data_IF_059880191792
#
_entry.id   IF_059880191792
#
_cell.length_a   1.000
_cell.length_b   1.000
_cell.length_c   1.000
_cell.angle_alpha   90.00
_cell.angle_beta   90.00
_cell.angle_gamma   90.00
#
_symmetry.space_group_name_H-M   'P 1'
#
loop_
_entity.id
_entity.type
_entity.pdbx_description
1 polymer ?
#
# COMPACT_ATOMS: atom_id res chain seq x y z
N UNK A 1 -103.84 -13.80 -41.06
CA UNK A 1 -104.94 -12.59 -41.24
C UNK A 1 -104.62 -11.49 -40.55
N UNK A 2 -104.60 -10.21 -41.23
CA UNK A 2 -104.13 -8.78 -39.75
C UNK A 2 -105.30 -8.56 -39.64
N UNK A 3 -106.11 -8.66 -39.19
CA UNK A 3 -107.07 -8.06 -38.74
C UNK A 3 -106.53 -6.66 -38.27
N UNK A 4 -106.82 -5.94 -39.15
CA UNK A 4 -106.61 -4.12 -38.62
C UNK A 4 -107.64 -3.44 -38.03
N UNK A 5 -107.75 -2.44 -36.78
CA UNK A 5 -108.66 -1.75 -36.27
C UNK A 5 -109.92 -1.58 -37.57
N UNK A 6 -108.64 -0.96 -38.20
CA UNK A 6 -109.93 -0.31 -39.55
C UNK A 6 -110.61 -1.16 -40.30
N UNK A 7 -110.11 -2.56 -40.34
CA UNK A 7 -110.77 -3.56 -40.97
C UNK A 7 -111.56 -4.22 -40.14
N UNK A 8 -111.77 -4.11 -38.79
CA UNK A 8 -112.98 -4.34 -37.93
C UNK A 8 -114.48 -3.27 -37.88
N UNK A 9 -113.94 -2.41 -38.27
CA UNK A 9 -115.02 -1.12 -38.27
C UNK A 9 -115.63 -1.41 -39.52
N UNK A 10 -114.97 -1.52 -40.50
CA UNK A 10 -115.78 -2.09 -42.03
C UNK A 10 -116.16 -3.36 -42.48
N UNK A 11 -116.27 -4.23 -41.26
CA UNK A 11 -116.59 -5.60 -41.16
C UNK A 11 -118.24 -5.54 -41.81
N UNK A 12 -118.50 -5.90 -43.12
CA UNK A 12 -119.96 -6.59 -43.11
C UNK A 12 -120.69 -7.88 -42.78
N UNK A 13 -121.85 -7.81 -42.27
CA UNK A 13 -122.03 -9.43 -42.21
C UNK A 13 -123.74 -9.25 -43.17
N UNK A 14 -124.26 -10.76 -43.30
CA UNK A 14 -125.44 -10.84 -44.31
C UNK A 14 -126.00 -11.22 -43.22
N UNK A 15 -127.47 -10.33 -43.74
CA UNK A 15 -128.83 -10.57 -42.95
C UNK A 15 -129.35 -11.78 -43.24
N UNK A 16 -129.94 -12.15 -41.44
CA UNK A 16 -130.36 -13.67 -41.86
C UNK A 16 -131.60 -13.60 -40.94
N UNK A 17 -132.75 -14.40 -41.30
CA UNK A 17 -134.24 -13.83 -40.43
C UNK A 17 -133.78 -14.65 -39.11
N UNK A 18 -133.97 -13.78 -37.87
CA UNK A 18 -133.18 -13.87 -36.40
C UNK A 18 -131.81 -14.02 -36.18
N UNK A 19 -131.36 -13.08 -36.46
CA UNK A 19 -130.27 -12.10 -36.07
C UNK A 19 -129.66 -11.42 -35.14
N UNK A 20 -128.52 -11.27 -34.68
CA UNK A 20 -128.22 -9.97 -33.21
C UNK A 20 -128.93 -9.04 -33.95
N UNK A 21 -128.67 -7.77 -33.52
CA UNK A 21 -129.20 -6.46 -33.53
C UNK A 21 -128.00 -6.01 -34.23
N UNK A 22 -128.38 -5.36 -35.28
CA UNK A 22 -127.47 -4.49 -36.08
C UNK A 22 -126.33 -3.10 -35.10
N UNK A 23 -127.33 -2.24 -34.44
CA UNK A 23 -127.08 -1.08 -33.49
C UNK A 23 -125.94 -2.09 -32.29
N UNK A 24 -126.06 -2.99 -31.92
CA UNK A 24 -125.57 -3.37 -30.60
C UNK A 24 -124.09 -4.25 -31.44
N UNK A 25 -124.12 -4.94 -32.66
CA UNK A 25 -122.89 -5.19 -33.09
C UNK A 25 -121.94 -4.70 -33.72
N UNK A 26 -122.46 -3.32 -34.19
CA UNK A 26 -121.74 -2.29 -34.64
C UNK A 26 -120.99 -1.93 -33.56
N UNK A 27 -121.76 -1.01 -31.95
CA UNK A 27 -121.18 -0.61 -31.00
C UNK A 27 -119.99 -1.76 -30.46
N UNK A 28 -120.13 -2.98 -30.23
CA UNK A 28 -119.40 -3.58 -30.10
C UNK A 28 -117.89 -4.26 -31.25
N UNK A 29 -118.27 -3.98 -32.61
CA UNK A 29 -117.41 -3.87 -33.54
C UNK A 29 -116.15 -2.42 -33.00
N UNK A 30 -116.40 -1.68 -32.70
CA UNK A 30 -115.78 -0.49 -32.60
C UNK A 30 -115.20 -0.18 -31.15
N UNK A 31 -116.04 -0.94 -30.17
CA UNK A 31 -114.85 -1.31 -28.84
C UNK A 31 -113.84 -2.12 -28.98
N UNK A 32 -114.43 -3.20 -29.94
CA UNK A 32 -113.08 -3.73 -30.29
C UNK A 32 -112.01 -3.72 -31.04
N UNK A 33 -112.50 -2.51 -31.97
CA UNK A 33 -111.56 -1.95 -32.57
C UNK A 33 -110.63 -0.85 -32.03
N UNK A 34 -111.33 -0.45 -30.76
CA UNK A 34 -110.19 0.71 -30.13
C UNK A 34 -109.50 -0.46 -29.45
N UNK A 35 -109.82 -1.52 -28.53
CA UNK A 35 -108.57 -2.60 -28.01
C UNK A 35 -107.77 -3.48 -28.81
N UNK A 36 -108.21 -3.70 -29.97
CA UNK A 36 -107.16 -4.16 -31.05
C UNK A 36 -106.29 -2.88 -31.36
N UNK A 37 -106.58 -1.49 -31.55
CA UNK A 37 -105.49 -0.56 -31.76
C UNK A 37 -104.44 -0.14 -30.38
N UNK A 38 -105.05 -0.32 -29.41
CA UNK A 38 -104.16 -0.14 -28.46
C UNK A 38 -103.50 -1.62 -28.06
N UNK A 39 -104.09 -2.73 -27.96
CA UNK A 39 -102.74 -4.00 -28.38
C UNK A 39 -102.21 -3.55 -29.43
N UNK A 40 -102.13 -3.29 -30.61
CA UNK A 40 -101.29 -2.50 -31.45
C UNK A 40 -100.64 -2.31 -31.18
N UNK A 41 -100.53 -1.12 -30.93
CA UNK A 41 -100.07 0.04 -30.18
C UNK A 41 -98.66 -0.26 -28.94
N UNK A 42 -99.46 -0.67 -28.14
CA UNK A 42 -98.42 -1.69 -27.01
C UNK A 42 -97.29 -2.51 -27.60
N UNK A 43 -98.01 -3.39 -28.86
CA UNK A 43 -97.17 -4.29 -29.52
C UNK A 43 -95.71 -3.44 -29.83
N UNK A 44 -96.41 -2.57 -30.23
CA UNK A 44 -95.05 -1.81 -31.24
C UNK A 44 -94.14 -1.22 -30.28
N UNK A 45 -94.56 -0.61 -28.87
CA UNK A 45 -93.70 -0.16 -28.03
C UNK A 45 -93.16 -1.01 -27.46
N UNK A 46 -93.33 -2.51 -27.40
CA UNK A 46 -93.27 -3.56 -26.00
C UNK A 46 -91.47 -4.37 -27.25
N UNK A 47 -91.73 -4.10 -28.35
CA UNK A 47 -91.22 -4.14 -29.75
C UNK A 47 -90.06 -3.43 -29.85
N UNK A 48 -90.37 -2.06 -29.72
CA UNK A 48 -89.09 -1.03 -29.31
C UNK A 48 -88.61 -1.34 -28.23
N UNK A 49 -89.04 -1.63 -27.34
CA UNK A 49 -88.17 -1.35 -25.74
C UNK A 49 -87.25 -2.79 -25.66
N UNK A 50 -87.49 -3.96 -26.10
CA UNK A 50 -87.00 -5.51 -26.42
C UNK A 50 -85.94 -5.08 -27.37
N UNK A 51 -85.93 -4.70 -28.60
CA UNK A 51 -85.28 -4.25 -29.49
C UNK A 51 -83.92 -3.30 -28.57
N UNK A 52 -84.52 -1.97 -28.13
CA UNK A 52 -83.41 -1.45 -27.22
C UNK A 52 -82.56 -2.16 -26.40
N UNK A 53 -83.10 -2.91 -25.52
CA UNK A 53 -82.29 -3.90 -24.27
C UNK A 53 -82.10 -4.63 -25.08
N UNK A 54 -82.29 -5.44 -26.04
CA UNK A 54 -81.01 -6.44 -26.82
C UNK A 54 -79.99 -5.72 -27.12
N UNK A 55 -80.04 -4.22 -27.61
CA UNK A 55 -78.51 -3.62 -28.36
C UNK A 55 -77.81 -3.18 -27.41
N UNK A 56 -78.81 -2.59 -26.43
CA UNK A 56 -77.74 -1.98 -25.07
C UNK A 56 -76.93 -3.41 -24.38
N UNK A 57 -78.07 -4.70 -24.02
CA UNK A 57 -77.12 -5.78 -23.68
C UNK A 57 -76.02 -6.44 -24.71
N UNK A 58 -76.28 -6.36 -25.73
CA UNK A 58 -75.18 -6.56 -26.88
C UNK A 58 -73.31 -5.64 -26.56
N UNK A 59 -74.17 -4.22 -26.60
CA UNK A 59 -72.89 -3.43 -26.34
C UNK A 59 -72.24 -3.22 -24.61
N UNK A 60 -73.05 -4.16 -23.92
CA UNK A 60 -72.49 -4.24 -22.71
C UNK A 60 -71.70 -5.17 -22.62
N UNK A 61 -72.06 -6.18 -23.33
CA UNK A 61 -71.09 -7.74 -23.71
C UNK A 61 -70.25 -7.20 -24.33
N UNK A 62 -70.03 -6.95 -25.50
CA UNK A 62 -69.13 -6.37 -26.52
C UNK A 62 -68.43 -5.47 -25.25
N UNK A 63 -68.51 -4.98 -24.89
CA UNK A 63 -67.81 -4.07 -23.27
C UNK A 63 -66.96 -5.18 -22.19
N UNK A 64 -67.69 -5.97 -22.13
CA UNK A 64 -67.17 -6.95 -21.17
C UNK A 64 -65.93 -7.86 -22.01
N UNK A 65 -66.31 -8.01 -23.26
CA UNK A 65 -65.42 -8.71 -23.77
C UNK A 65 -64.29 -8.42 -24.16
N UNK A 66 -64.27 -6.83 -24.22
CA UNK A 66 -63.14 -6.12 -24.17
C UNK A 66 -62.54 -5.57 -23.32
N UNK A 67 -62.94 -5.43 -22.39
CA UNK A 67 -62.76 -5.67 -20.33
C UNK A 67 -61.89 -6.74 -20.01
N UNK A 68 -62.60 -7.61 -20.46
CA UNK A 68 -61.55 -9.24 -20.24
C UNK A 68 -60.53 -9.91 -20.86
N UNK A 69 -60.27 -9.27 -22.22
CA UNK A 69 -58.93 -9.12 -23.29
C UNK A 69 -58.14 -8.33 -23.18
N UNK A 70 -57.96 -6.86 -22.07
CA UNK A 70 -57.48 -5.95 -21.63
C UNK A 70 -56.92 -6.65 -20.01
N UNK A 71 -57.77 -7.29 -19.68
CA UNK A 71 -57.52 -8.11 -18.14
C UNK A 71 -56.37 -8.94 -18.37
N UNK A 72 -56.69 -9.87 -19.61
CA UNK A 72 -55.70 -10.76 -19.38
C UNK A 72 -54.75 -10.97 -20.42
N UNK A 73 -54.51 -9.68 -21.01
CA UNK A 73 -53.28 -9.02 -21.78
C UNK A 73 -52.17 -8.32 -20.75
N UNK A 74 -53.23 -7.65 -19.52
CA UNK A 74 -52.36 -6.96 -18.26
C UNK A 74 -51.67 -8.22 -17.29
N UNK A 75 -52.28 -8.97 -17.32
CA UNK A 75 -52.00 -10.50 -16.44
C UNK A 75 -50.91 -10.85 -17.20
N UNK A 76 -50.65 -11.59 -18.32
CA UNK A 76 -49.81 -12.23 -19.21
C UNK A 76 -48.62 -10.99 -19.58
N UNK A 77 -48.97 -9.97 -19.36
CA UNK A 77 -47.72 -8.76 -19.41
C UNK A 77 -46.84 -8.77 -18.21
N UNK A 78 -47.80 -8.59 -17.14
CA UNK A 78 -47.15 -8.52 -15.49
C UNK A 78 -46.77 -10.18 -15.39
N UNK A 79 -46.77 -11.20 -16.08
CA UNK A 79 -46.53 -12.77 -15.80
C UNK A 79 -45.06 -11.92 -16.38
N UNK A 80 -45.05 -11.45 -17.60
CA UNK A 80 -43.47 -11.57 -18.23
C UNK A 80 -42.81 -10.58 -18.10
N UNK A 81 -43.01 -9.60 -17.26
CA UNK A 81 -42.30 -8.70 -16.69
C UNK A 81 -41.46 -9.10 -15.58
N UNK A 82 -42.71 -9.89 -14.56
CA UNK A 82 -41.67 -10.94 -13.67
C UNK A 82 -40.75 -12.01 -14.07
N UNK A 83 -41.33 -12.76 -14.99
CA UNK A 83 -40.07 -13.89 -15.56
C UNK A 83 -39.09 -13.09 -16.02
N UNK A 84 -38.98 -12.03 -16.93
CA UNK A 84 -37.99 -11.16 -17.46
C UNK A 84 -36.94 -10.59 -16.41
N UNK A 85 -38.03 -9.96 -14.98
CA UNK A 85 -36.93 -9.42 -13.56
C UNK A 85 -35.99 -10.56 -13.19
N UNK A 86 -36.77 -11.56 -13.33
CA UNK A 86 -35.95 -12.84 -12.31
C UNK A 86 -35.20 -13.07 -12.82
N UNK A 87 -35.19 -13.46 -14.60
CA UNK A 87 -34.07 -13.82 -15.48
C UNK A 87 -32.83 -12.35 -15.64
N UNK A 88 -33.72 -11.39 -15.13
CA UNK A 88 -32.12 -10.04 -15.26
C UNK A 88 -31.81 -10.02 -13.99
N UNK A 89 -32.31 -10.83 -12.85
CA UNK A 89 -31.63 -10.46 -11.13
C UNK A 89 -30.84 -11.92 -11.53
N UNK A 90 -31.04 -13.17 -11.95
CA UNK A 90 -30.36 -14.48 -12.09
C UNK A 90 -29.32 -13.91 -12.48
N UNK A 91 -28.92 -13.23 -14.08
CA UNK A 91 -28.21 -12.73 -14.69
C UNK A 91 -27.04 -11.59 -14.06
N UNK A 92 -27.69 -10.85 -13.18
CA UNK A 92 -26.76 -10.42 -12.20
C UNK A 92 -26.02 -10.66 -11.15
N UNK A 93 -26.93 -11.87 -10.45
CA UNK A 93 -25.89 -12.98 -9.22
C UNK A 93 -24.92 -13.43 -10.32
N UNK A 94 -25.02 -13.68 -11.23
CA UNK A 94 -24.43 -14.63 -11.59
C UNK A 94 -22.95 -13.72 -12.25
N UNK A 95 -23.42 -12.72 -12.52
CA UNK A 95 -22.08 -11.59 -12.91
C UNK A 95 -21.46 -11.29 -11.57
N UNK A 96 -22.10 -11.23 -11.00
CA UNK A 96 -21.42 -10.49 -9.67
C UNK A 96 -20.71 -11.81 -9.10
N UNK A 97 -21.35 -12.86 -8.79
CA UNK A 97 -20.36 -14.23 -8.60
C UNK A 97 -18.81 -14.15 -9.36
N UNK A 98 -18.97 -14.27 -10.86
CA UNK A 98 -17.75 -14.79 -11.35
C UNK A 98 -16.82 -13.35 -11.68
N UNK A 99 -17.18 -11.85 -11.31
CA UNK A 99 -16.38 -10.92 -11.06
C UNK A 99 -15.80 -10.76 -9.69
N UNK A 100 -16.48 -10.91 -8.67
CA UNK A 100 -16.08 -11.13 -7.31
C UNK A 100 -14.86 -12.84 -7.25
N UNK A 101 -15.40 -13.74 -7.84
CA UNK A 101 -14.27 -14.79 -8.01
C UNK A 101 -13.18 -14.75 -8.86
N UNK A 102 -13.33 -13.65 -9.95
CA UNK A 102 -11.85 -13.24 -10.82
C UNK A 102 -11.16 -12.15 -9.76
N UNK A 103 -11.89 -11.61 -9.04
CA UNK A 103 -11.04 -10.43 -8.13
C UNK A 103 -10.50 -10.84 -6.90
N UNK A 104 -10.89 -11.91 -6.35
CA UNK A 104 -10.35 -12.95 -5.39
C UNK A 104 -9.38 -13.77 -6.19
N UNK A 105 -9.52 -14.16 -7.40
CA UNK A 105 -8.06 -15.18 -8.21
C UNK A 105 -7.08 -14.01 -8.25
N UNK A 106 -7.17 -13.05 -8.90
CA UNK A 106 -6.52 -11.58 -9.31
C UNK A 106 -5.64 -11.36 -7.70
N UNK A 107 -6.89 -11.05 -6.37
CA UNK A 107 -5.83 -10.47 -4.98
C UNK A 107 -5.02 -11.51 -4.86
N UNK A 108 -5.19 -13.19 -5.15
CA UNK A 108 -4.31 -14.00 -4.86
C UNK A 108 -3.08 -14.58 -5.35
N UNK A 109 -3.30 -14.36 -6.36
CA UNK A 109 -1.95 -14.09 -7.44
C UNK A 109 -1.40 -13.04 -6.87
N UNK A 110 -1.92 -11.70 -6.77
CA UNK A 110 -0.91 -10.91 -6.52
C UNK A 110 -0.65 -10.82 -5.19
N UNK A 111 -1.29 -11.43 -4.31
CA UNK A 111 -0.46 -11.75 -2.28
C UNK A 111 0.73 -12.32 -2.97
N UNK A 112 0.30 -14.13 -3.58
CA UNK A 112 1.61 -14.82 -4.01
C UNK A 112 2.63 -14.05 -5.00
N UNK A 113 2.50 -13.21 -5.83
CA UNK A 113 4.16 -12.83 -6.33
C UNK A 113 4.76 -12.07 -5.13
N UNK A 114 3.66 -10.55 -4.17
CA UNK A 114 4.47 -10.46 -3.30
C UNK A 114 5.14 -11.11 -2.14
N UNK A 115 4.75 -12.07 -2.18
CA UNK A 115 5.21 -13.16 -0.99
C UNK A 115 6.60 -14.00 -1.36
N UNK A 116 6.51 -14.34 -2.56
CA UNK A 116 7.35 -15.05 -3.01
C UNK A 116 8.69 -13.54 -3.59
N UNK A 117 8.32 -12.34 -3.57
CA UNK A 117 9.21 -11.77 -4.29
C UNK A 117 10.23 -11.07 -2.49
N UNK A 118 9.10 -10.87 -1.73
CA UNK A 118 10.10 -10.62 -0.15
C UNK A 118 10.51 -11.72 0.41
N UNK A 119 9.95 -13.22 -0.02
CA UNK A 119 11.03 -14.24 0.25
C UNK A 119 11.98 -14.65 -0.61
N UNK A 120 12.44 -13.60 -2.12
CA UNK A 120 13.73 -13.75 -2.52
C UNK A 120 14.60 -12.70 -2.33
N UNK A 121 13.80 -11.45 -2.12
CA UNK A 121 14.91 -10.59 -0.97
C UNK A 121 15.26 -10.71 -0.05
N UNK A 122 14.39 -11.33 1.01
CA UNK A 122 14.77 -12.17 2.24
C UNK A 122 16.29 -12.83 2.14
N UNK A 123 16.26 -13.80 1.04
CA UNK A 123 16.94 -14.55 1.06
C UNK A 123 18.49 -14.25 0.66
N UNK A 124 17.96 -13.14 -0.57
CA UNK A 124 19.18 -12.43 -0.84
C UNK A 124 20.09 -11.42 0.46
N UNK A 125 19.44 -10.81 1.04
CA UNK A 125 20.11 -10.28 2.12
C UNK A 125 20.40 -10.89 3.23
N UNK A 126 19.72 -12.05 3.55
CA UNK A 126 20.68 -13.09 4.77
C UNK A 126 21.79 -13.55 3.65
N UNK A 127 21.69 -13.83 2.59
CA UNK A 127 22.81 -14.69 1.96
C UNK A 127 24.09 -13.75 1.90
N UNK A 128 24.08 -12.04 1.59
CA UNK A 128 24.86 -11.05 2.16
C UNK A 128 25.25 -10.47 3.33
N UNK A 129 24.71 -10.97 4.10
CA UNK A 129 24.87 -10.82 5.69
C UNK A 129 25.63 -11.66 5.87
N UNK A 130 25.01 -12.99 5.73
CA UNK A 130 26.33 -14.40 6.23
C UNK A 130 27.21 -14.20 5.60
N UNK A 131 27.44 -13.82 4.35
CA UNK A 131 28.74 -13.45 3.69
C UNK A 131 29.54 -12.71 3.89
N UNK A 132 29.20 -11.47 4.75
CA UNK A 132 29.74 -10.12 5.22
C UNK A 132 30.36 -10.82 6.70
N UNK A 133 29.18 -11.40 7.59
CA UNK A 133 29.68 -11.64 8.70
C UNK A 133 31.00 -12.92 8.59
N UNK A 134 31.48 -13.33 7.46
CA UNK A 134 32.01 -14.92 6.99
C UNK A 134 33.77 -14.05 7.22
N UNK A 135 33.45 -12.61 5.94
CA UNK A 135 34.31 -11.79 5.88
C UNK A 135 34.80 -10.89 7.01
N UNK A 136 34.26 -10.28 8.00
CA UNK A 136 34.33 -9.88 9.04
C UNK A 136 35.31 -10.77 9.98
N UNK A 137 34.46 -11.56 10.08
CA UNK A 137 35.64 -13.12 11.19
C UNK A 137 36.64 -13.53 10.17
N UNK A 138 37.09 -13.42 9.24
CA UNK A 138 38.67 -13.55 8.51
C UNK A 138 39.39 -12.40 8.70
N UNK A 139 38.61 -11.54 8.77
CA UNK A 139 39.46 -10.03 8.96
C UNK A 139 39.54 -9.66 10.41
N UNK A 140 39.26 -10.32 11.10
CA UNK A 140 39.07 -10.11 12.81
C UNK A 140 39.79 -10.89 13.09
N UNK A 141 40.30 -12.43 12.14
CA UNK A 141 41.16 -13.40 13.08
C UNK A 141 42.49 -13.02 12.52
N UNK A 142 42.57 -12.33 11.08
CA UNK A 142 44.17 -11.74 10.54
C UNK A 142 44.20 -10.89 11.36
N UNK A 143 43.88 -9.48 11.68
CA UNK A 143 44.10 -8.25 12.89
C UNK A 143 44.40 -9.10 14.05
N UNK A 144 43.53 -9.66 14.44
CA UNK A 144 43.94 -10.75 15.78
C UNK A 144 45.97 -11.51 16.43
N UNK A 145 46.04 -11.84 14.67
CA UNK A 145 46.97 -12.54 14.85
C UNK A 145 48.10 -11.55 14.50
N UNK A 146 47.90 -10.22 13.56
CA UNK A 146 48.54 -9.38 13.50
C UNK A 146 48.54 -8.70 14.94
N UNK A 147 48.04 -8.05 16.22
CA UNK A 147 48.22 -7.92 16.98
C UNK A 147 49.19 -9.02 17.77
N UNK A 148 48.88 -10.13 17.69
CA UNK A 148 49.47 -10.80 18.99
C UNK A 148 51.19 -11.21 18.32
N UNK A 149 51.02 -11.19 17.11
CA UNK A 149 52.72 -10.48 16.78
C UNK A 149 53.63 -9.46 17.18
N UNK A 150 52.66 -8.34 16.87
CA UNK A 150 53.63 -7.23 17.43
C UNK A 150 53.32 -7.09 18.86
N UNK A 151 52.68 -7.74 19.83
CA UNK A 151 53.01 -7.75 21.09
C UNK A 151 54.25 -8.65 21.23
N UNK A 152 53.70 -9.89 20.73
CA UNK A 152 55.63 -10.42 20.85
C UNK A 152 56.86 -9.73 20.25
N UNK A 153 56.78 -9.24 19.52
CA UNK A 153 57.88 -8.63 18.86
C UNK A 153 58.05 -7.05 20.17
N UNK A 154 57.34 -6.31 20.61
CA UNK A 154 57.36 -5.86 21.88
C UNK A 154 57.89 -6.29 23.30
N UNK A 155 57.72 -7.53 23.23
CA UNK A 155 58.25 -8.05 24.70
C UNK A 155 59.53 -8.69 24.15
N UNK A 156 60.10 -9.16 22.95
CA UNK A 156 61.66 -9.01 22.63
C UNK A 156 62.38 -7.92 22.20
N UNK A 157 61.72 -6.90 21.74
CA UNK A 157 62.52 -5.45 21.82
C UNK A 157 62.57 -5.08 23.46
N UNK A 158 61.55 -4.99 24.49
CA UNK A 158 61.91 -5.00 26.09
C UNK A 158 62.84 -5.83 26.29
N UNK A 159 62.96 -6.84 26.31
CA UNK A 159 63.79 -7.81 26.60
C UNK A 159 65.45 -7.18 26.15
N UNK A 160 65.61 -7.12 24.68
CA UNK A 160 66.55 -6.16 24.32
C UNK A 160 67.09 -5.15 25.10
N UNK A 161 66.10 -3.97 24.73
CA UNK A 161 66.62 -3.27 25.81
C UNK A 161 67.38 -3.69 27.51
N UNK A 162 66.01 -4.20 28.18
CA UNK A 162 66.62 -4.70 29.44
C UNK A 162 68.42 -5.35 29.57
N UNK A 163 68.43 -5.59 28.70
CA UNK A 163 69.52 -6.45 28.04
C UNK A 163 70.75 -5.73 28.25
N UNK A 164 70.13 -4.56 26.86
CA UNK A 164 71.51 -3.74 27.12
C UNK A 164 71.34 -2.48 28.04
N UNK A 165 70.68 -2.17 29.12
CA UNK A 165 70.60 -1.97 30.16
C UNK A 165 71.55 -2.69 31.03
N UNK A 166 71.18 -3.68 31.43
CA UNK A 166 72.12 -4.09 32.14
C UNK A 166 73.77 -4.43 31.38
N UNK A 167 74.01 -4.61 30.09
CA UNK A 167 75.06 -4.49 29.75
C UNK A 167 76.04 -3.23 30.35
N UNK A 168 75.26 -2.08 29.58
CA UNK A 168 75.75 -0.22 30.26
C UNK A 168 76.05 -0.46 31.67
N UNK A 169 74.84 -0.74 32.70
CA UNK A 169 75.17 -0.75 33.67
C UNK A 169 76.91 -1.55 34.02
N UNK A 170 76.55 -2.85 33.63
CA UNK A 170 78.22 -3.30 34.27
C UNK A 170 79.28 -2.95 33.47
N UNK A 171 79.35 -1.82 32.08
CA UNK A 171 80.46 -1.86 31.89
C UNK A 171 80.64 0.14 32.50
N UNK A 172 79.74 0.20 32.75
CA UNK A 172 79.94 1.92 33.77
C UNK A 172 80.46 1.08 34.88
N UNK A 173 80.08 0.00 35.87
CA UNK A 173 80.83 -0.55 37.12
C UNK A 173 82.13 -0.83 36.69
N UNK A 174 82.26 -1.58 35.29
CA UNK A 174 83.95 -1.89 35.35
C UNK A 174 84.99 -0.80 35.44
N UNK A 175 84.09 0.56 34.54
CA UNK A 175 84.62 2.02 34.39
C UNK A 175 84.96 2.36 35.83
N UNK A 176 84.32 2.50 36.52
CA UNK A 176 83.93 3.00 38.08
C UNK A 176 85.60 2.49 38.54
N UNK A 177 85.33 1.11 38.78
CA UNK A 177 86.72 -0.16 39.72
C UNK A 177 88.27 0.35 38.95
N UNK A 178 87.89 0.30 37.08
CA UNK A 178 89.33 1.10 36.36
C UNK A 178 89.37 2.16 36.90
N UNK A 179 88.89 3.61 36.78
CA UNK A 179 88.84 4.69 37.54
C UNK A 179 89.48 4.62 39.46
N UNK A 180 88.93 4.20 39.92
CA UNK A 180 89.61 3.83 41.24
C UNK A 180 90.99 3.16 41.59
N UNK A 181 91.04 2.08 40.32
CA UNK A 181 92.11 1.67 40.56
C UNK A 181 93.26 2.58 40.12
N UNK A 182 93.02 3.34 38.90
CA UNK A 182 93.99 4.99 38.08
C UNK A 182 94.41 5.41 39.19
N UNK A 183 93.09 5.79 40.28
CA UNK A 183 93.21 6.86 41.15
C UNK A 183 93.92 6.25 42.55
N UNK A 184 94.15 4.82 42.83
CA UNK A 184 94.80 4.62 43.73
C UNK A 184 96.56 4.52 43.49
N UNK A 185 96.89 4.86 42.22
CA UNK A 185 97.88 4.53 41.53
C UNK A 185 98.62 6.19 41.76
N UNK A 186 97.59 7.36 42.18
CA UNK A 186 98.50 8.48 41.62
C UNK A 186 99.49 8.92 43.47
N UNK A 187 100.45 8.56 43.35
CA UNK A 187 100.65 8.97 44.73
C UNK A 187 101.71 10.43 44.47
N UNK A 188 100.75 11.55 44.92
CA UNK A 188 100.85 12.73 44.65
C UNK A 188 102.55 13.51 45.43
N UNK A 189 102.86 11.91 46.53
CA UNK A 189 104.44 12.78 47.19
C UNK A 189 105.55 12.37 46.04
N UNK A 190 105.32 11.29 45.19
CA UNK A 190 106.44 10.75 44.06
C UNK A 190 106.41 12.19 43.03
N UNK A 191 105.25 12.70 42.54
CA UNK A 191 105.31 13.80 41.75
C UNK A 191 106.24 14.92 42.45
N UNK A 192 105.88 15.57 43.67
CA UNK A 192 106.74 16.51 44.69
C UNK A 192 108.27 16.05 45.08
N UNK A 193 108.76 14.75 44.60
CA UNK A 193 109.91 14.58 44.74
C UNK A 193 110.73 14.82 43.36
N UNK A 194 109.97 14.41 42.41
CA UNK A 194 110.60 14.61 40.98
C UNK A 194 110.90 15.77 40.68
N UNK A 195 110.17 17.08 41.43
CA UNK A 195 110.13 18.48 41.03
C UNK A 195 111.18 18.74 41.99
N UNK A 196 111.31 18.63 43.03
CA UNK A 196 112.37 19.05 44.04
C UNK A 196 113.80 18.56 43.56
N UNK A 197 113.83 17.22 42.80
CA UNK A 197 115.20 16.70 42.00
C UNK A 197 115.50 17.51 41.08
N UNK A 198 113.90 17.90 40.09
CA UNK A 198 114.41 18.55 38.90
C UNK A 198 115.16 20.23 38.81
N UNK A 199 115.00 20.84 40.36
CA UNK A 199 114.92 21.73 41.16
C UNK A 199 116.84 21.33 41.07
N UNK A 200 116.75 20.49 41.33
CA UNK A 200 118.31 20.71 41.96
C UNK A 200 119.78 20.02 40.84
N UNK A 201 118.64 19.54 39.80
CA UNK A 201 120.20 19.44 38.72
C UNK A 201 120.00 20.64 37.77
N UNK A 202 120.92 21.32 37.85
CA UNK A 202 121.66 22.34 36.91
C UNK A 202 121.05 22.05 34.98
N UNK A 203 120.05 21.48 34.94
CA UNK A 203 119.45 20.73 33.51
C UNK A 203 119.55 21.67 32.90
N UNK A 204 119.80 23.40 33.02
CA UNK A 204 119.82 24.23 31.99
C UNK A 204 121.12 25.31 31.82
N UNK A 205 122.38 24.53 32.16
CA UNK A 205 123.46 25.19 31.75
C UNK A 205 124.24 25.04 31.06
N UNK A 206 124.87 25.60 30.42
CA UNK A 206 125.95 26.11 29.04
C UNK A 206 127.11 24.73 28.68
N UNK A 207 127.40 24.12 30.18
CA UNK A 207 128.17 23.13 29.86
C UNK A 207 127.63 21.51 29.71
N UNK A 208 126.15 21.88 29.61
CA UNK A 208 125.70 20.79 28.85
C UNK A 208 125.55 20.31 27.05
N UNK A 209 125.93 21.49 26.23
CA UNK A 209 125.60 22.05 25.12
C UNK A 209 126.36 20.51 24.22
N UNK A 210 127.49 19.33 24.55
CA UNK A 210 128.21 18.95 23.89
C UNK A 210 126.81 17.72 24.21
N UNK A 211 125.92 17.09 24.64
CA UNK A 211 124.82 16.05 24.71
C UNK A 211 123.70 16.96 24.31
N UNK A 212 123.46 18.56 23.57
CA UNK A 212 122.76 18.96 22.51
C UNK A 212 122.86 18.92 20.85
N UNK A 213 123.68 18.34 20.53
CA UNK A 213 124.47 18.16 19.04
C UNK A 213 123.17 17.68 18.10
N UNK A 214 122.50 18.43 17.46
CA UNK A 214 121.64 17.79 16.72
C UNK A 214 121.88 16.95 15.55
N UNK A 215 120.81 15.19 15.70
CA UNK A 215 121.24 14.79 14.69
C UNK A 215 120.53 15.29 13.18
N UNK A 216 120.94 14.79 12.53
CA UNK A 216 120.15 15.34 11.09
C UNK A 216 118.84 15.01 10.62
N UNK A 217 118.41 16.16 10.72
CA UNK A 217 116.57 15.86 10.02
C UNK A 217 115.60 15.37 10.55
N UNK A 218 114.59 16.01 10.87
CA UNK A 218 113.30 15.70 11.28
C UNK A 218 112.57 14.98 10.12
N UNK A 219 112.03 13.72 10.26
CA UNK A 219 110.48 13.62 9.60
C UNK A 219 109.82 13.45 10.65
N UNK A 220 109.00 14.24 11.42
CA UNK A 220 107.42 14.57 12.37
C UNK A 220 107.05 13.52 11.28
N UNK A 221 106.93 12.27 11.94
CA UNK A 221 105.36 11.57 11.85
C UNK A 221 104.25 12.05 12.82
N UNK A 222 102.98 13.09 12.61
CA UNK A 222 102.14 12.72 13.81
C UNK A 222 101.92 11.29 14.07
N UNK A 223 101.79 11.08 15.78
CA UNK A 223 101.20 9.91 15.90
C UNK A 223 99.53 10.06 15.70
N UNK A 224 98.85 8.77 14.97
CA UNK A 224 97.92 8.97 14.62
C UNK A 224 96.95 9.73 16.08
N UNK A 225 96.60 10.87 15.14
CA UNK A 225 94.94 11.00 15.56
C UNK A 225 94.01 9.81 16.70
N UNK A 226 94.05 9.64 17.87
CA UNK A 226 93.15 8.62 17.85
C UNK A 226 92.22 9.33 18.01
N UNK A 227 91.45 8.95 17.15
CA UNK A 227 89.92 9.60 16.49
C UNK A 227 89.16 10.14 18.09
N UNK A 228 88.84 10.73 18.30
CA UNK A 228 87.74 11.44 19.26
C UNK A 228 86.59 10.32 19.01
N UNK A 229 86.43 9.27 20.49
CA UNK A 229 84.96 8.59 20.05
C UNK A 229 83.86 8.99 20.09
N UNK A 230 83.67 10.46 20.00
CA UNK A 230 82.47 11.46 19.92
C UNK A 230 82.47 11.56 18.35
N UNK A 231 83.08 11.40 17.24
CA UNK A 231 82.87 11.75 15.92
C UNK A 231 81.95 10.09 15.28
N UNK A 232 81.54 8.93 16.01
CA UNK A 232 80.75 7.87 15.63
C UNK A 232 79.05 8.62 17.04
N UNK A 233 78.65 9.65 16.93
CA UNK A 233 77.40 9.30 16.71
C UNK A 233 76.72 9.71 15.48
N UNK A 234 76.73 8.19 14.91
CA UNK A 234 75.75 8.49 13.98
C UNK A 234 74.40 8.76 14.42
N UNK A 235 73.86 9.77 13.63
CA UNK A 235 72.58 10.42 13.99
C UNK A 235 71.56 9.20 13.18
N UNK A 236 71.32 8.53 14.12
CA UNK A 236 70.05 7.40 14.13
C UNK A 236 68.86 8.46 13.70
N UNK A 237 68.80 8.88 12.20
CA UNK A 237 67.21 9.61 11.99
C UNK A 237 66.55 8.28 12.37
N UNK A 238 65.88 7.95 13.41
CA UNK A 238 64.68 7.18 13.98
C UNK A 238 63.72 8.14 13.21
N UNK A 239 63.36 7.76 12.34
CA UNK A 239 62.25 7.82 11.52
C UNK A 239 61.22 7.12 12.58
N UNK A 240 60.64 7.87 13.90
CA UNK A 240 59.80 7.40 14.78
C UNK A 240 58.31 8.22 13.68
N UNK A 241 57.94 7.03 13.01
CA UNK A 241 56.81 6.81 12.44
C UNK A 241 55.66 6.64 13.77
N UNK A 242 55.88 7.56 14.79
CA UNK A 242 54.00 7.79 15.13
C UNK A 242 53.35 7.73 14.37
N UNK A 243 52.49 6.55 14.15
CA UNK A 243 51.43 5.78 13.85
C UNK A 243 50.57 6.46 15.11
N UNK A 244 50.09 7.66 15.11
CA UNK A 244 48.99 8.62 15.75
C UNK A 244 47.84 7.84 15.44
N UNK A 245 47.90 6.35 16.18
CA UNK A 245 46.45 5.90 16.15
C UNK A 245 45.15 6.97 16.72
N UNK A 246 44.65 7.68 15.51
CA UNK A 246 43.58 8.48 15.85
C UNK A 246 42.79 8.02 16.38
N UNK A 247 42.43 7.58 17.91
CA UNK A 247 41.39 6.82 18.51
C UNK A 247 40.50 8.26 18.91
N UNK A 248 39.90 9.01 17.54
CA UNK A 248 38.71 9.43 17.64
C UNK A 248 37.45 9.12 16.98
N UNK A 249 36.06 8.81 16.79
CA UNK A 249 35.69 7.77 16.24
C UNK A 249 35.31 9.41 15.17
N UNK A 250 35.90 10.25 13.92
CA UNK A 250 34.98 10.89 13.40
C UNK A 250 33.39 10.28 12.82
N UNK A 251 32.64 10.90 13.35
CA UNK A 251 31.04 11.11 13.41
C UNK A 251 31.15 11.42 11.15
N UNK A 252 31.01 10.86 10.78
CA UNK A 252 30.71 11.64 9.33
C UNK A 252 29.52 12.49 9.43
N UNK A 253 29.43 13.44 9.43
CA UNK A 253 28.40 14.57 8.92
C UNK A 253 28.12 14.14 7.67
N UNK A 254 26.25 13.65 7.51
CA UNK A 254 25.76 13.01 6.25
C UNK A 254 26.21 13.98 5.32
N UNK A 255 26.89 14.08 4.31
CA UNK A 255 26.42 15.30 3.40
C UNK A 255 24.98 14.64 2.70
N UNK A 256 24.31 15.61 2.19
CA UNK A 256 22.71 15.60 2.06
C UNK A 256 23.34 15.43 0.38
N UNK A 257 22.77 13.88 -0.41
CA UNK A 257 23.23 13.95 -1.73
C UNK A 257 21.74 14.46 -1.96
N UNK A 258 21.53 15.64 -2.62
CA UNK A 258 20.59 16.10 -3.84
C UNK A 258 20.46 14.80 -5.06
N UNK A 259 19.91 13.99 -5.00
CA UNK A 259 19.32 13.35 -5.99
C UNK A 259 18.28 14.03 -7.23
N UNK A 260 19.08 15.04 -8.56
CA UNK A 260 18.99 15.48 -9.37
C UNK A 260 18.50 14.03 -9.96
N UNK A 261 17.30 13.77 -10.22
CA UNK A 261 16.42 12.38 -11.46
C UNK A 261 16.31 14.00 -12.56
N UNK A 262 16.69 12.84 -12.99
CA UNK A 262 17.30 12.98 -14.98
C UNK A 262 16.07 12.24 -15.23
N UNK A 263 14.68 12.99 -15.75
CA UNK A 263 14.40 12.57 -16.35
C UNK A 263 13.92 13.56 -18.25
N UNK A 264 14.50 11.92 -19.20
CA UNK A 264 14.75 12.98 -20.12
C UNK A 264 13.20 13.37 -20.88
N UNK A 265 13.24 14.54 -21.17
CA UNK A 265 11.72 15.11 -21.84
C UNK A 265 12.11 14.46 -23.42
N UNK A 266 10.86 14.03 -23.82
CA UNK A 266 10.75 13.41 -25.35
C UNK A 266 9.21 14.65 -25.36
N UNK A 267 9.46 15.35 -26.39
CA UNK A 267 8.15 15.72 -26.89
C UNK A 267 7.16 15.19 -27.25
N UNK A 268 5.95 15.24 -27.07
CA UNK A 268 4.40 15.25 -27.58
C UNK A 268 3.83 16.46 -27.16
N UNK A 269 3.53 17.43 -28.11
CA UNK A 269 2.25 18.09 -28.35
C UNK A 269 1.05 17.46 -27.88
N UNK A 270 0.11 17.89 -26.61
CA UNK A 270 -1.59 17.80 -26.48
C UNK A 270 -1.49 18.79 -26.65
N UNK A 271 -2.69 19.62 -27.01
CA UNK A 271 -3.60 20.81 -27.32
C UNK A 271 -4.41 20.79 -26.15
N UNK A 272 -4.21 22.42 -26.09
CA UNK A 272 -4.94 22.80 -24.60
C UNK A 272 -6.67 23.03 -25.17
N UNK A 273 -7.19 22.15 -24.57
CA UNK A 273 -8.92 22.22 -24.60
C UNK A 273 -9.35 23.30 -23.31
N UNK A 274 -9.88 24.12 -23.52
CA UNK A 274 -10.63 25.32 -22.18
C UNK A 274 -11.50 24.50 -21.76
N UNK A 275 -11.31 24.34 -20.31
CA UNK A 275 -12.81 24.36 -19.01
C UNK A 275 -13.82 25.30 -19.22
N UNK A 276 -15.00 24.97 -19.10
CA UNK A 276 -16.07 25.90 -18.97
C UNK A 276 -16.23 26.57 -17.36
N UNK A 277 -16.25 27.89 -17.34
CA UNK A 277 -16.39 28.47 -15.86
C UNK A 277 -17.87 27.88 -14.96
N UNK A 278 -17.82 28.04 -13.97
CA UNK A 278 -18.79 27.40 -13.15
C UNK A 278 -19.49 28.55 -13.21
N UNK A 279 -21.13 28.69 -13.96
CA UNK A 279 -22.05 29.58 -13.48
C UNK A 279 -22.82 29.59 -11.76
N UNK A 280 -23.02 30.82 -11.73
CA UNK A 280 -23.54 31.48 -10.57
C UNK A 280 -24.86 30.74 -9.98
N UNK A 281 -24.52 30.06 -9.19
CA UNK A 281 -26.02 29.68 -8.37
C UNK A 281 -26.57 30.78 -7.63
N UNK A 282 -27.32 31.41 -7.68
CA UNK A 282 -28.54 32.08 -7.18
C UNK A 282 -28.89 31.26 -5.13
N UNK A 283 -28.12 32.39 -4.10
CA UNK A 283 -28.94 31.97 -3.20
C UNK A 283 -30.04 32.16 -2.56
N UNK A 284 -31.20 31.56 -3.02
CA UNK A 284 -32.21 31.89 -1.79
C UNK A 284 -32.47 31.42 -0.82
N UNK A 285 -32.31 32.44 0.48
CA UNK A 285 -32.79 31.70 1.85
C UNK A 285 -33.32 31.52 2.19
N UNK A 286 -33.78 30.27 3.16
CA UNK A 286 -35.21 29.99 3.77
C UNK A 286 -35.13 30.69 4.75
N UNK A 287 -36.61 31.20 5.21
CA UNK A 287 -36.92 31.93 6.20
C UNK A 287 -37.30 30.48 7.81
N UNK A 288 -37.17 31.04 8.47
CA UNK A 288 -37.00 29.99 10.01
C UNK A 288 -38.15 29.60 10.44
N UNK A 289 -38.69 27.84 10.47
CA UNK A 289 -39.58 27.15 10.45
C UNK A 289 -39.34 26.77 11.76
N UNK A 290 -40.48 26.83 13.08
CA UNK A 290 -40.46 26.62 14.08
C UNK A 290 -39.91 25.32 14.88
N UNK A 291 -39.33 25.39 15.87
CA UNK A 291 -39.28 24.27 17.04
C UNK A 291 -40.52 23.35 17.10
N UNK A 292 -40.07 22.18 17.37
CA UNK A 292 -40.94 21.24 18.12
C UNK A 292 -40.25 19.88 18.06
N UNK A 293 -39.93 19.08 19.13
CA UNK A 293 -40.14 17.69 19.95
C UNK A 293 -38.95 16.87 19.64
N UNK A 294 -37.83 16.65 20.27
CA UNK A 294 -37.16 15.29 20.23
C UNK A 294 -37.78 14.30 20.68
N UNK A 295 -37.54 12.99 19.85
CA UNK A 295 -38.15 11.86 20.00
C UNK A 295 -37.50 10.86 19.93
N UNK A 296 -36.88 10.20 21.47
CA UNK A 296 -35.77 9.51 21.68
C UNK A 296 -35.63 7.81 20.88
N UNK A 297 -34.98 7.96 20.16
CA UNK A 297 -35.12 6.44 19.42
C UNK A 297 -34.28 5.61 20.78
N UNK A 298 -35.26 4.85 21.31
CA UNK A 298 -34.50 3.83 22.54
C UNK A 298 -34.49 2.70 20.99
N UNK A 299 -33.36 2.19 21.02
CA UNK A 299 -32.43 1.03 20.55
C UNK A 299 -33.39 -0.38 20.99
N UNK A 300 -34.30 -1.21 20.44
CA UNK A 300 -34.44 -2.57 21.43
C UNK A 300 -33.52 -3.61 20.36
N UNK A 301 -32.68 -4.93 21.21
CA UNK A 301 -31.88 -5.71 20.22
C UNK A 301 -32.95 -6.74 19.39
N UNK A 302 -32.18 -7.36 18.49
CA UNK A 302 -32.89 -7.89 17.50
C UNK A 302 -32.86 -9.17 18.16
N UNK A 303 -33.49 -10.14 17.97
CA UNK A 303 -33.97 -11.52 18.52
C UNK A 303 -34.31 -12.08 16.92
N UNK A 304 -33.27 -12.88 16.63
CA UNK A 304 -33.13 -13.99 15.59
C UNK A 304 -34.06 -14.73 16.10
N UNK A 305 -35.24 -14.65 14.71
CA UNK A 305 -36.13 -15.94 14.76
C UNK A 305 -35.75 -16.92 13.00
N UNK A 306 -35.23 -18.02 13.57
CA UNK A 306 -35.30 -18.81 12.37
C UNK A 306 -36.38 -19.32 11.72
N UNK A 307 -35.73 -19.19 10.08
CA UNK A 307 -37.50 -18.93 9.25
C UNK A 307 -37.89 -20.79 9.07
N UNK A 308 -38.96 -20.66 9.64
CA UNK A 308 -40.23 -21.68 9.34
C UNK A 308 -39.86 -22.64 7.45
N UNK A 309 -39.77 -23.72 7.07
CA UNK A 309 -40.10 -24.59 6.04
C UNK A 309 -41.18 -24.05 5.56
N UNK A 310 -41.28 -23.18 4.16
CA UNK A 310 -42.54 -23.02 3.08
C UNK A 310 -42.95 -24.09 2.56
N UNK A 311 -44.53 -24.37 3.12
CA UNK A 311 -45.21 -25.30 2.84
C UNK A 311 -45.55 -24.98 0.93
N UNK A 312 -45.05 -25.81 0.48
CA UNK A 312 -45.74 -25.67 -1.15
C UNK A 312 -46.55 -26.18 -1.19
N UNK A 313 -47.87 -25.52 -1.56
CA UNK A 313 -49.11 -25.76 -2.06
C UNK A 313 -48.83 -26.00 -3.70
N UNK A 314 -49.05 -26.84 -4.17
CA UNK A 314 -48.64 -27.03 -5.60
C UNK A 314 -49.59 -26.93 -6.67
N UNK A 315 -50.81 -26.51 -6.35
CA UNK A 315 -52.09 -25.62 -7.09
C UNK A 315 -52.69 -24.40 -6.29
N UNK A 316 -52.01 -23.25 -6.88
CA UNK A 316 -52.51 -21.63 -7.32
C UNK A 316 -51.99 -21.21 -7.95
N UNK A 317 -51.66 -21.94 -9.44
CA UNK A 317 -51.03 -20.73 -10.21
C UNK A 317 -52.37 -20.90 -11.68
N UNK A 318 -53.50 -21.19 -11.47
CA UNK A 318 -54.33 -21.03 -12.59
C UNK A 318 -54.70 -19.60 -12.33
N UNK A 319 -54.40 -19.55 -13.77
CA UNK A 319 -55.38 -17.62 -13.86
C UNK A 319 -56.35 -17.78 -13.54
N UNK A 320 -57.03 -16.79 -12.98
CA UNK A 320 -57.91 -15.75 -12.58
C UNK A 320 -59.41 -16.28 -13.35
N UNK A 321 -58.92 -16.55 -15.07
CA UNK A 321 -59.57 -16.69 -15.60
C UNK A 321 -59.69 -17.95 -16.45
N UNK A 322 -59.10 -18.88 -16.19
CA UNK A 322 -58.68 -20.26 -16.55
C UNK A 322 -60.26 -21.18 -15.67
N UNK A 323 -61.26 -20.40 -14.82
CA UNK A 323 -62.18 -20.94 -13.93
C UNK A 323 -63.33 -20.86 -14.86
N UNK A 324 -63.55 -19.74 -15.68
CA UNK A 324 -64.92 -19.46 -16.34
C UNK A 324 -65.04 -20.44 -17.79
N UNK A 325 -63.45 -20.71 -18.36
CA UNK A 325 -63.93 -21.43 -19.58
C UNK A 325 -65.16 -23.23 -19.98
#
# INVERSE_FOLDING_TARGET
MKITPAAIRQQSFETAFRGYEKKDVSQFLEEISQVVDQLHQENIELKSKLQNTEAEAKRLKDVEDSLFRTLKTAEDTGASIIEEANEAADLIIAEANSLSEKTVAEANEYAEKVQSHAQQQASVILGAAEAKAKETIVELRESMQGLVRSYDGLVEQREALVKSLRRISQDMLNQIDLSDAHFTRIDAKAYQRAIDELSRSNAFTYANIENLTPSPEEVFEPEPEKEDPIAEMEVIEEDLELEAHDATPDLEVEEEVEIEEEITDQDETIEEEEAPEPEELVEEEPEPVKKEEKIEAKVTPIVEEKPKPKEENPNQSGSFFDQFD
#
